data_IF_318942945709
#
_entry.id   IF_318942945709
#
_cell.length_a   1.000
_cell.length_b   1.000
_cell.length_c   1.000
_cell.angle_alpha   90.00
_cell.angle_beta   90.00
_cell.angle_gamma   90.00
#
_symmetry.space_group_name_H-M   'P 1'
#
loop_
_entity.id
_entity.type
_entity.pdbx_description
1 polymer ?
#
# COMPACT_ATOMS: atom_id res chain seq x y z
N UNK A 1 26.82 16.76 25.59
CA UNK A 1 25.92 16.65 24.57
C UNK A 1 26.17 15.09 24.10
N UNK A 2 25.45 13.76 24.94
CA UNK A 2 25.67 12.65 24.74
C UNK A 2 25.28 12.10 23.24
N UNK A 3 26.11 11.93 22.87
CA UNK A 3 26.26 10.97 21.56
C UNK A 3 24.27 10.34 21.24
N UNK A 4 23.92 10.35 19.99
CA UNK A 4 22.88 9.84 19.92
C UNK A 4 23.31 8.07 20.35
N UNK A 5 22.50 7.81 21.49
CA UNK A 5 22.73 6.20 21.37
C UNK A 5 21.95 5.44 20.28
N UNK A 6 23.59 4.64 20.15
CA UNK A 6 23.42 3.15 19.11
C UNK A 6 22.68 2.43 19.41
N UNK A 7 21.76 2.42 20.04
CA UNK A 7 21.12 1.46 20.08
C UNK A 7 19.75 2.15 20.59
N UNK A 8 18.54 1.77 20.07
CA UNK A 8 16.92 2.01 20.79
C UNK A 8 16.18 0.85 21.03
N UNK A 9 15.68 1.36 22.13
CA UNK A 9 14.52 0.04 22.36
C UNK A 9 13.15 0.44 22.28
N UNK A 10 12.71 -0.35 21.59
CA UNK A 10 11.03 -0.40 20.75
C UNK A 10 10.41 -1.52 21.44
N UNK A 11 9.75 -0.98 22.24
CA UNK A 11 7.83 -1.77 22.87
C UNK A 11 7.01 -2.50 22.08
N UNK A 12 6.95 -3.77 21.86
CA UNK A 12 6.29 -4.28 21.15
C UNK A 12 5.62 -4.59 21.48
N UNK A 13 4.11 -4.60 20.96
CA UNK A 13 2.75 -5.29 21.57
C UNK A 13 2.81 -6.74 21.24
N UNK A 14 2.21 -7.51 21.82
CA UNK A 14 2.34 -9.13 21.98
C UNK A 14 1.68 -9.73 20.20
N UNK A 15 0.85 -8.60 19.57
CA UNK A 15 0.20 -9.19 18.20
C UNK A 15 1.21 -8.72 17.30
N UNK A 16 2.36 -7.41 17.53
CA UNK A 16 3.50 -7.03 16.47
C UNK A 16 4.38 -7.70 17.02
N UNK A 17 5.18 -8.29 17.91
CA UNK A 17 6.16 -9.38 18.12
C UNK A 17 5.65 -10.42 17.72
N UNK A 18 4.51 -11.40 17.45
CA UNK A 18 4.10 -12.22 16.63
C UNK A 18 4.59 -12.28 15.14
N UNK A 19 4.49 -11.04 14.79
CA UNK A 19 4.90 -10.57 13.24
C UNK A 19 6.12 -9.96 12.86
N UNK A 20 7.69 -10.13 13.85
CA UNK A 20 8.43 -9.64 14.30
C UNK A 20 9.25 -9.90 12.93
N UNK A 21 9.35 -11.07 12.20
CA UNK A 21 10.08 -11.20 10.96
C UNK A 21 9.20 -10.53 9.65
N UNK A 22 8.00 -10.42 9.89
CA UNK A 22 7.74 -9.20 8.71
C UNK A 22 7.71 -7.49 9.34
N UNK A 23 8.36 -7.18 9.98
CA UNK A 23 7.92 -6.22 10.23
C UNK A 23 9.20 -4.97 9.58
N UNK A 24 8.22 -4.43 9.11
CA UNK A 24 9.65 -2.95 8.16
C UNK A 24 9.16 -1.85 9.15
N UNK A 25 10.64 -1.29 9.61
CA UNK A 25 10.60 0.00 10.12
C UNK A 25 11.49 1.21 8.70
N UNK A 26 10.33 2.07 8.34
CA UNK A 26 9.97 3.02 7.90
C UNK A 26 10.00 4.27 8.48
N UNK A 27 11.01 5.12 9.24
CA UNK A 27 11.32 6.03 10.08
C UNK A 27 10.20 7.50 9.41
N UNK A 28 9.46 7.49 9.93
CA UNK A 28 9.25 8.01 11.82
C UNK A 28 7.84 6.63 12.13
N UNK A 29 7.54 5.56 11.09
CA UNK A 29 6.75 4.61 11.02
C UNK A 29 7.05 3.42 11.06
N UNK A 30 6.85 2.48 11.37
CA UNK A 30 7.15 0.72 11.57
C UNK A 30 5.52 0.45 11.03
N UNK A 31 5.71 -0.97 9.68
CA UNK A 31 4.61 -1.38 9.20
C UNK A 31 4.44 -3.03 9.32
N UNK A 32 3.59 -3.47 9.79
CA UNK A 32 3.59 -4.84 9.43
C UNK A 32 2.56 -5.11 7.88
N UNK A 33 2.31 -6.39 7.41
CA UNK A 33 1.74 -6.23 6.48
C UNK A 33 0.38 -5.52 6.00
N UNK A 34 0.11 -5.69 7.08
CA UNK A 34 -1.70 -5.01 7.20
C UNK A 34 -1.82 -3.51 8.09
N UNK A 35 -0.98 -3.22 8.51
CA UNK A 35 -0.90 -1.95 9.48
C UNK A 35 0.09 -1.16 9.69
N UNK A 36 -0.15 0.22 10.20
CA UNK A 36 1.25 1.36 10.40
C UNK A 36 0.79 1.89 11.47
N UNK A 37 2.14 1.60 11.88
CA UNK A 37 2.15 2.08 13.95
C UNK A 37 3.09 3.18 13.96
N UNK A 38 2.73 4.23 14.32
CA UNK A 38 3.50 5.97 14.81
C UNK A 38 4.21 5.39 15.53
N UNK A 39 5.59 5.49 15.53
CA UNK A 39 6.76 5.57 16.95
C UNK A 39 6.97 6.97 16.93
N UNK A 40 6.65 6.78 18.43
CA UNK A 40 6.68 7.82 19.69
C UNK A 40 7.65 7.65 20.45
N UNK A 41 8.90 8.66 21.21
CA UNK A 41 9.45 8.49 22.02
C UNK A 41 9.18 9.03 23.02
N UNK A 42 9.26 7.78 24.15
CA UNK A 42 8.31 8.54 25.55
C UNK A 42 10.20 8.16 26.37
N UNK A 43 10.35 9.03 27.69
CA UNK A 43 11.55 9.36 27.91
C UNK A 43 11.38 8.41 29.24
N UNK A 44 12.00 8.27 30.34
CA UNK A 44 12.14 8.16 31.62
C UNK A 44 12.89 9.03 32.48
N UNK A 45 12.74 9.30 33.25
CA UNK A 45 13.64 9.86 34.83
C UNK A 45 14.85 8.93 35.21
N UNK A 46 14.92 7.89 34.55
CA UNK A 46 15.70 6.78 35.16
C UNK A 46 16.54 6.26 33.96
N UNK A 47 17.89 5.94 34.21
CA UNK A 47 18.81 5.49 33.23
C UNK A 47 18.27 4.15 32.78
N UNK A 48 18.60 3.23 31.96
CA UNK A 48 19.04 2.34 31.59
C UNK A 48 19.43 1.66 31.22
N UNK A 49 20.59 0.58 31.62
CA UNK A 49 22.10 -0.08 30.61
C UNK A 49 21.76 -1.23 30.00
N UNK A 50 21.96 -0.82 28.82
CA UNK A 50 22.42 -2.20 28.04
C UNK A 50 23.46 -2.80 28.33
N UNK A 51 23.13 -3.93 28.46
CA UNK A 51 24.65 -5.42 28.83
C UNK A 51 24.27 -6.48 27.78
N UNK A 52 25.31 -6.11 27.38
CA UNK A 52 26.01 -7.77 26.59
C UNK A 52 26.76 -8.16 27.68
N UNK A 53 26.87 -9.86 27.27
CA UNK A 53 28.08 -10.79 28.24
C UNK A 53 29.51 -10.45 27.63
N UNK A 54 30.55 -10.15 28.37
CA UNK A 54 31.48 -9.50 28.21
C UNK A 54 32.13 -11.00 27.83
N UNK A 55 32.95 -10.63 26.34
CA UNK A 55 33.82 -11.75 25.97
C UNK A 55 34.94 -12.03 26.70
N UNK A 56 35.55 -11.03 26.91
CA UNK A 56 36.90 -10.67 27.83
C UNK A 56 36.92 -11.40 29.33
N UNK A 57 38.10 -12.10 29.22
CA UNK A 57 38.16 -12.98 30.48
C UNK A 57 39.01 -11.76 31.45
N UNK A 58 38.30 -11.93 32.59
CA UNK A 58 39.37 -10.56 33.27
C UNK A 58 39.77 -11.55 34.54
N UNK A 59 40.96 -11.57 34.45
CA UNK A 59 41.62 -12.35 34.70
C UNK A 59 42.20 -12.13 36.29
N UNK A 60 41.41 -10.99 37.06
CA UNK A 60 41.75 -10.64 38.34
C UNK A 60 39.94 -10.65 39.04
N UNK A 61 39.39 -11.30 38.57
CA UNK A 61 37.74 -11.54 39.32
C UNK A 61 38.21 -12.97 39.85
N UNK A 62 38.79 -12.61 41.06
CA UNK A 62 38.87 -13.68 42.16
C UNK A 62 37.46 -14.42 42.47
N UNK A 63 37.16 -15.58 42.69
CA UNK A 63 36.10 -16.57 42.74
C UNK A 63 34.77 -15.96 42.40
N UNK A 64 34.13 -15.43 41.32
CA UNK A 64 32.98 -15.53 40.70
C UNK A 64 32.93 -16.79 39.38
N UNK A 65 31.85 -18.03 39.58
CA UNK A 65 31.52 -18.02 38.39
C UNK A 65 30.43 -17.07 37.93
N UNK A 66 30.10 -16.24 38.01
CA UNK A 66 29.02 -15.29 37.39
C UNK A 66 29.89 -14.62 36.33
N UNK A 67 28.47 -14.71 34.93
CA UNK A 67 28.37 -13.90 34.27
C UNK A 67 29.22 -12.35 34.41
N UNK A 68 30.28 -11.85 33.26
CA UNK A 68 30.69 -10.36 33.25
C UNK A 68 30.07 -10.04 32.35
N UNK A 69 29.11 -8.95 32.80
CA UNK A 69 28.41 -8.24 31.75
C UNK A 69 29.46 -6.96 31.67
N UNK A 70 29.57 -5.96 30.20
CA UNK A 70 29.71 -4.75 29.73
C UNK A 70 28.76 -4.10 29.53
N UNK A 71 28.63 -2.59 29.54
CA UNK A 71 27.74 -1.81 29.37
C UNK A 71 27.98 -1.19 27.77
N UNK A 72 27.06 -1.96 26.94
CA UNK A 72 27.11 -1.70 25.81
C UNK A 72 26.28 -0.05 25.49
N UNK A 73 25.38 0.63 26.14
CA UNK A 73 24.67 1.65 25.88
C UNK A 73 24.08 2.13 27.40
N UNK A 74 23.08 3.23 27.66
CA UNK A 74 22.78 4.27 28.43
C UNK A 74 21.06 4.55 27.66
N UNK A 75 20.61 4.10 27.79
CA UNK A 75 18.97 4.86 27.50
C UNK A 75 18.27 5.10 28.38
N UNK A 76 17.75 6.11 27.87
CA UNK A 76 17.55 7.20 28.85
C UNK A 76 15.49 7.26 28.07
N UNK A 77 15.10 6.78 27.32
CA UNK A 77 13.96 6.99 26.70
C UNK A 77 13.92 5.24 26.18
N UNK A 78 12.56 4.75 25.14
CA UNK A 78 12.22 4.11 24.49
C UNK A 78 11.25 4.73 23.47
N UNK A 79 10.62 4.00 22.73
CA UNK A 79 10.16 4.05 21.58
C UNK A 79 8.68 2.83 21.67
N UNK A 80 8.15 3.88 21.90
CA UNK A 80 6.18 3.22 21.59
C UNK A 80 5.23 2.96 20.47
N UNK A 81 4.52 1.61 20.59
CA UNK A 81 4.28 1.84 18.93
C UNK A 81 2.85 2.84 19.12
N UNK A 82 1.76 3.40 18.04
CA UNK A 82 0.33 3.73 18.02
C UNK A 82 0.06 3.38 16.75
N UNK A 83 -0.87 2.41 16.90
CA UNK A 83 -1.64 2.54 15.42
C UNK A 83 -2.05 4.00 15.17
N UNK A 84 -1.43 4.10 13.41
CA UNK A 84 -1.67 5.47 12.82
C UNK A 84 -2.77 5.03 11.66
N UNK A 85 -3.35 5.81 11.18
CA UNK A 85 -4.27 6.32 9.91
C UNK A 85 -2.73 5.98 8.77
N UNK A 86 -2.60 5.29 7.47
CA UNK A 86 -2.23 5.70 6.91
C UNK A 86 -2.36 6.49 6.10
N UNK A 87 -0.74 7.08 5.66
CA UNK A 87 -1.02 8.88 5.39
C UNK A 87 -1.25 8.96 3.64
N UNK A 88 -2.52 8.28 3.40
CA UNK A 88 -3.02 8.62 1.95
C UNK A 88 -2.96 10.16 0.98
N UNK A 89 -3.04 11.12 1.96
CA UNK A 89 -2.56 12.25 1.64
C UNK A 89 -0.91 12.16 0.66
N UNK A 90 -0.07 11.65 1.13
CA UNK A 90 1.07 11.47 0.13
C UNK A 90 0.66 11.19 -1.06
N UNK A 91 0.16 9.65 -0.97
CA UNK A 91 -0.49 9.01 -2.09
C UNK A 91 -0.66 10.22 -3.54
N UNK A 92 -1.89 11.00 -3.11
CA UNK A 92 -2.56 12.19 -3.73
C UNK A 92 -1.27 13.20 -4.46
N UNK A 93 -0.38 13.80 -3.49
CA UNK A 93 0.64 14.51 -3.64
C UNK A 93 1.74 14.14 -5.13
N UNK A 94 1.39 12.66 -4.94
CA UNK A 94 2.70 12.36 -5.67
C UNK A 94 1.98 12.01 -6.63
N UNK A 95 0.64 11.09 -6.81
CA UNK A 95 0.01 11.08 -8.26
C UNK A 95 -1.25 11.90 -9.05
N UNK A 96 -1.43 12.74 -8.13
CA UNK A 96 -2.45 13.90 -8.95
C UNK A 96 -1.80 14.58 -10.14
N UNK A 97 -0.42 14.77 -10.02
CA UNK A 97 -0.11 15.37 -11.25
C UNK A 97 0.29 14.67 -12.29
N UNK A 98 -0.36 13.29 -12.28
CA UNK A 98 -0.41 12.28 -13.62
C UNK A 98 -1.30 11.86 -13.90
N UNK A 99 -2.10 12.27 -13.09
CA UNK A 99 -3.78 11.63 -13.47
C UNK A 99 -4.10 11.66 -14.82
N UNK A 100 -4.51 10.24 -15.30
CA UNK A 100 -4.89 9.49 -16.38
C UNK A 100 -6.08 10.42 -17.23
N UNK A 101 -6.19 11.00 -18.25
CA UNK A 101 -7.41 11.69 -18.58
C UNK A 101 -7.78 11.36 -19.70
N UNK A 102 -7.14 10.13 -20.28
CA UNK A 102 -7.50 9.39 -21.69
C UNK A 102 -6.36 9.56 -22.76
N UNK A 103 -6.08 8.75 -23.55
CA UNK A 103 -5.18 8.86 -24.68
C UNK A 103 -4.41 9.58 -25.26
N UNK A 104 -5.61 10.52 -25.69
CA UNK A 104 -5.07 12.21 -25.89
C UNK A 104 -4.34 12.75 -25.44
N UNK A 105 -4.40 12.57 -24.32
CA UNK A 105 -3.97 13.74 -23.66
C UNK A 105 -2.52 13.18 -22.66
N UNK A 106 -2.45 12.24 -23.26
CA UNK A 106 -0.78 11.15 -22.63
C UNK A 106 -0.03 12.54 -22.87
N UNK A 107 0.35 13.44 -23.77
CA UNK A 107 1.39 14.10 -23.95
C UNK A 107 1.57 15.28 -23.45
N UNK A 108 0.59 15.60 -22.18
CA UNK A 108 0.52 16.62 -20.99
C UNK A 108 1.80 16.16 -19.98
N UNK A 109 1.98 14.88 -20.18
CA UNK A 109 2.82 14.58 -18.68
C UNK A 109 4.50 13.97 -19.17
N UNK A 110 4.85 14.40 -20.31
CA UNK A 110 6.15 14.24 -20.77
C UNK A 110 7.18 14.61 -19.93
N UNK A 111 7.31 15.48 -18.96
CA UNK A 111 8.00 16.27 -18.02
C UNK A 111 7.83 15.66 -16.60
N UNK A 112 6.45 15.04 -16.36
CA UNK A 112 6.26 14.41 -15.27
C UNK A 112 7.08 12.92 -15.04
N UNK A 113 7.39 13.19 -13.32
CA UNK A 113 7.73 11.54 -12.80
C UNK A 113 6.55 10.72 -12.65
N UNK A 114 6.61 9.75 -13.18
CA UNK A 114 5.62 8.48 -12.69
C UNK A 114 6.29 7.69 -11.54
N UNK A 115 5.37 7.03 -10.81
CA UNK A 115 5.54 5.77 -9.94
C UNK A 115 5.56 4.56 -9.99
N UNK A 116 6.49 3.79 -9.56
CA UNK A 116 5.94 2.51 -9.80
C UNK A 116 5.25 2.18 -8.66
N UNK A 117 4.62 1.05 -8.28
CA UNK A 117 4.48 -0.04 -6.85
C UNK A 117 5.70 0.26 -5.74
N UNK A 118 6.71 -0.51 -5.99
CA UNK A 118 7.69 0.25 -4.96
C UNK A 118 8.15 1.25 -4.84
N UNK A 119 8.52 2.11 -5.61
CA UNK A 119 8.35 3.79 -4.96
C UNK A 119 7.31 3.75 -4.33
N UNK A 120 6.20 3.85 -4.78
CA UNK A 120 5.05 4.23 -3.73
C UNK A 120 5.11 3.69 -2.73
N UNK A 121 5.65 2.32 -2.14
CA UNK A 121 5.44 1.61 -1.02
C UNK A 121 6.86 1.95 0.22
N UNK A 122 7.70 2.68 -1.17
CA UNK A 122 9.00 3.51 0.16
C UNK A 122 8.52 5.21 -0.02
N UNK A 123 7.99 5.36 -0.49
CA UNK A 123 7.76 6.99 -0.17
C UNK A 123 6.34 7.23 0.91
N UNK A 124 5.68 6.53 0.28
CA UNK A 124 3.76 6.27 1.32
C UNK A 124 4.33 5.74 2.77
N UNK A 125 3.95 6.65 3.83
CA UNK A 125 3.83 6.39 5.36
C UNK A 125 2.46 5.04 5.72
N UNK A 126 2.75 3.57 4.94
CA UNK A 126 1.43 2.72 4.98
C UNK A 126 1.95 1.61 4.84
N UNK A 127 1.14 0.39 5.33
CA UNK A 127 1.61 -0.81 5.02
C UNK A 127 1.39 -1.02 3.55
N UNK A 128 1.75 -2.21 2.83
CA UNK A 128 1.18 -2.53 1.85
C UNK A 128 0.07 -3.22 1.29
N UNK A 129 -0.62 -3.41 2.42
CA UNK A 129 -2.38 -3.66 2.07
C UNK A 129 -2.76 -2.26 2.23
N UNK A 130 -2.47 -1.06 3.13
CA UNK A 130 -3.42 -0.20 3.33
C UNK A 130 -2.98 0.55 1.93
N UNK A 131 -1.92 0.54 1.20
CA UNK A 131 -1.85 1.13 0.35
C UNK A 131 -2.25 0.64 -1.19
N UNK A 132 -2.68 -0.56 -1.04
CA UNK A 132 -3.24 -1.24 -2.25
C UNK A 132 -4.65 -0.48 -2.16
N UNK A 133 -5.41 -0.72 -0.83
CA UNK A 133 -6.69 -0.46 -0.66
C UNK A 133 -7.32 1.16 -1.04
N UNK A 134 -5.54 2.26 -0.66
CA UNK A 134 -5.89 3.27 -1.19
C UNK A 134 -5.86 3.60 -2.45
N UNK A 135 -4.99 2.88 -3.27
CA UNK A 135 -4.96 2.91 -4.34
C UNK A 135 -6.33 2.27 -5.05
N UNK A 136 -6.67 1.30 -4.73
CA UNK A 136 -8.38 0.74 -5.16
C UNK A 136 -9.47 1.86 -4.99
N UNK A 137 -9.15 2.70 -3.96
CA UNK A 137 -10.58 3.27 -3.38
C UNK A 137 -10.20 4.84 -3.81
N UNK A 138 -9.47 5.04 -4.80
CA UNK A 138 -8.87 6.00 -5.82
C UNK A 138 -8.69 5.95 -7.00
N UNK A 139 -9.50 4.64 -7.53
CA UNK A 139 -9.51 4.31 -8.80
C UNK A 139 -8.02 3.95 -9.70
N UNK A 140 -6.96 3.96 -8.77
CA UNK A 140 -6.04 3.99 -9.30
C UNK A 140 -6.04 2.55 -10.10
N UNK A 141 -5.06 2.64 -11.37
CA UNK A 141 -4.64 1.54 -12.18
C UNK A 141 -2.75 1.96 -12.81
N UNK A 142 -2.65 0.41 -12.45
CA UNK A 142 -1.10 0.53 -13.10
C UNK A 142 -0.92 0.36 -14.75
N UNK A 143 -0.55 1.50 -15.46
CA UNK A 143 -0.10 1.72 -16.86
C UNK A 143 1.33 1.97 -16.99
N UNK A 144 1.50 1.21 -17.58
CA UNK A 144 3.04 0.77 -18.64
C UNK A 144 4.32 0.78 -17.43
N UNK A 145 3.25 -0.20 -15.98
CA UNK A 145 4.70 -0.61 -15.30
C UNK A 145 4.74 1.03 -13.99
N UNK A 146 3.48 1.88 -14.35
CA UNK A 146 3.46 2.86 -13.05
C UNK A 146 2.26 3.35 -12.76
N UNK A 147 2.02 3.56 -11.44
CA UNK A 147 0.44 3.43 -11.10
C UNK A 147 0.02 5.45 -10.99
N UNK A 148 -1.35 5.30 -11.61
CA UNK A 148 -2.17 6.47 -11.82
C UNK A 148 -3.40 6.38 -11.64
N UNK A 149 -3.72 7.55 -10.74
CA UNK A 149 -5.29 8.03 -10.69
C UNK A 149 -6.24 8.23 -12.27
N UNK A 150 -7.37 7.37 -12.26
CA UNK A 150 -7.69 7.83 -13.38
C UNK A 150 -8.90 9.21 -13.22
N UNK A 151 -8.86 9.95 -14.18
CA UNK A 151 -9.73 10.91 -13.81
C UNK A 151 -11.33 10.76 -13.96
N UNK A 152 -11.93 11.17 -12.67
CA UNK A 152 -13.22 11.06 -12.55
C UNK A 152 -14.10 11.61 -13.89
N UNK A 153 -14.23 12.48 -14.66
CA UNK A 153 -14.75 13.23 -15.74
C UNK A 153 -14.11 12.06 -17.25
N UNK A 154 -13.10 11.54 -17.22
CA UNK A 154 -13.05 10.52 -17.74
C UNK A 154 -13.75 8.93 -17.52
N UNK A 155 -13.46 9.04 -16.04
CA UNK A 155 -14.59 7.60 -15.96
C UNK A 155 -16.33 7.97 -15.79
N UNK A 156 -16.52 8.97 -15.79
CA UNK A 156 -18.02 9.32 -16.49
C UNK A 156 -18.43 9.05 -17.50
N UNK A 157 -17.11 9.03 -18.66
CA UNK A 157 -17.02 9.25 -20.50
C UNK A 157 -17.50 7.95 -20.27
N UNK A 158 -16.83 7.23 -19.85
CA UNK A 158 -16.60 5.33 -20.34
C UNK A 158 -17.96 5.05 -19.62
N UNK A 159 -18.30 5.30 -18.62
CA UNK A 159 -19.89 4.47 -17.84
C UNK A 159 -21.10 5.31 -18.94
N UNK A 160 -20.77 6.58 -19.40
CA UNK A 160 -21.49 6.89 -20.46
C UNK A 160 -21.60 5.80 -21.30
N UNK A 161 -21.12 5.94 -22.20
CA UNK A 161 -20.87 5.01 -23.23
C UNK A 161 -21.00 3.49 -23.49
N UNK A 162 -20.55 3.06 -21.89
CA UNK A 162 -21.24 1.68 -21.42
C UNK A 162 -22.63 1.70 -21.48
N UNK A 163 -23.19 2.58 -20.88
CA UNK A 163 -24.94 2.93 -20.48
C UNK A 163 -25.90 2.90 -22.04
N UNK A 164 -24.68 3.47 -22.91
CA UNK A 164 -25.64 3.48 -23.88
C UNK A 164 -25.40 2.48 -25.05
N UNK A 165 -24.25 1.60 -24.78
CA UNK A 165 -24.43 0.75 -25.85
C UNK A 165 -25.51 -0.95 -24.86
N UNK A 166 -26.06 -0.78 -23.39
CA UNK A 166 -26.60 -1.20 -22.75
C UNK A 166 -28.05 -1.37 -23.52
N UNK A 167 -27.93 0.26 -23.77
CA UNK A 167 -29.27 0.51 -24.13
C UNK A 167 -29.84 -0.23 -25.50
N UNK A 168 -28.67 -0.16 -26.31
CA UNK A 168 -29.13 -0.32 -27.72
C UNK A 168 -28.79 -2.12 -28.09
N UNK A 169 -28.48 -2.58 -26.71
CA UNK A 169 -28.82 -4.33 -26.85
C UNK A 169 -29.68 -4.78 -26.20
N UNK A 170 -30.40 -3.65 -25.76
CA UNK A 170 -31.94 -3.71 -24.76
C UNK A 170 -31.34 -5.03 -23.29
N UNK A 171 -30.14 -5.12 -23.52
CA UNK A 171 -30.08 -5.67 -21.88
C UNK A 171 -30.21 -5.57 -20.67
N UNK A 172 -30.03 -6.13 -19.58
CA UNK A 172 -30.24 -5.45 -18.29
C UNK A 172 -29.17 -5.18 -17.77
N UNK A 173 -28.91 -4.07 -16.91
CA UNK A 173 -27.82 -3.50 -16.54
C UNK A 173 -27.31 -5.07 -15.12
N UNK A 174 -28.05 -5.57 -14.79
CA UNK A 174 -27.67 -6.70 -13.83
C UNK A 174 -26.96 -8.02 -14.55
N UNK A 175 -26.84 -7.77 -15.95
CA UNK A 175 -26.06 -8.87 -17.22
C UNK A 175 -25.62 -8.74 -18.05
N UNK A 176 -24.67 -7.92 -17.66
CA UNK A 176 -23.75 -6.92 -19.00
C UNK A 176 -22.47 -8.04 -19.60
N UNK A 177 -22.38 -8.63 -20.21
CA UNK A 177 -20.83 -9.41 -20.90
C UNK A 177 -20.05 -8.56 -21.44
N UNK A 178 -19.01 -8.60 -20.44
CA UNK A 178 -17.69 -7.79 -19.91
C UNK A 178 -17.05 -8.10 -21.10
N UNK A 179 -16.96 -9.16 -22.05
CA UNK A 179 -16.19 -9.20 -23.44
C UNK A 179 -16.55 -8.25 -24.54
N UNK A 180 -18.12 -8.60 -24.32
CA UNK A 180 -18.40 -7.65 -25.63
C UNK A 180 -18.53 -6.52 -25.63
N UNK A 181 -19.17 -5.87 -23.96
CA UNK A 181 -19.27 -4.46 -23.45
C UNK A 181 -17.79 -4.11 -23.69
N UNK A 182 -16.30 -4.48 -23.43
CA UNK A 182 -15.50 -4.45 -23.79
C UNK A 182 -14.87 -4.07 -25.68
N UNK A 183 -15.49 -4.66 -25.96
CA UNK A 183 -15.40 -4.76 -27.54
C UNK A 183 -15.82 -3.70 -28.23
N UNK A 184 -17.07 -3.24 -28.14
CA UNK A 184 -17.80 -2.38 -28.35
C UNK A 184 -17.65 -0.81 -27.94
N UNK A 185 -17.34 -0.82 -26.45
CA UNK A 185 -16.67 0.33 -25.60
C UNK A 185 -14.92 1.03 -26.83
N UNK A 186 -14.19 -0.07 -27.09
CA UNK A 186 -13.10 0.20 -27.86
C UNK A 186 -13.81 0.70 -29.17
N UNK A 187 -14.88 0.42 -29.53
CA UNK A 187 -15.24 1.44 -30.63
C UNK A 187 -15.70 3.27 -30.16
N UNK A 188 -15.39 3.20 -29.13
CA UNK A 188 -15.89 4.37 -28.71
C UNK A 188 -14.22 5.23 -28.32
N UNK A 189 -13.21 4.70 -28.79
CA UNK A 189 -11.95 5.05 -28.65
C UNK A 189 -11.20 4.63 -27.69
N UNK A 190 -11.72 4.44 -26.56
CA UNK A 190 -11.45 4.12 -25.19
C UNK A 190 -10.24 2.53 -25.12
N UNK A 191 -9.45 2.48 -24.43
CA UNK A 191 -8.45 1.31 -24.25
C UNK A 191 -9.23 0.58 -23.24
N UNK A 192 -9.09 -0.56 -24.00
CA UNK A 192 -9.49 -2.16 -23.27
C UNK A 192 -9.41 -2.45 -21.48
N UNK A 193 -7.90 -2.14 -21.39
CA UNK A 193 -7.54 -2.57 -19.87
C UNK A 193 -8.69 -0.97 -19.01
N UNK A 194 -8.28 -0.04 -19.51
CA UNK A 194 -9.05 0.88 -18.71
C UNK A 194 -10.76 0.36 -18.28
N UNK A 195 -11.04 0.00 -19.67
CA UNK A 195 -12.66 0.01 -20.15
C UNK A 195 -12.89 -1.31 -18.45
N UNK A 196 -12.07 -2.39 -18.74
CA UNK A 196 -12.13 -3.68 -18.07
C UNK A 196 -11.55 -3.07 -16.59
N UNK A 197 -10.98 -2.12 -16.35
CA UNK A 197 -10.70 -1.88 -14.95
C UNK A 197 -12.14 -1.18 -14.64
N UNK A 198 -12.74 -0.25 -15.06
CA UNK A 198 -13.91 0.19 -14.44
C UNK A 198 -14.63 -0.55 -14.37
N UNK A 199 -14.65 -1.30 -15.07
CA UNK A 199 -15.97 -2.32 -14.51
C UNK A 199 -15.43 -3.43 -13.50
N UNK A 200 -14.25 -3.64 -13.20
CA UNK A 200 -13.84 -4.20 -11.93
C UNK A 200 -13.82 -3.30 -10.78
N UNK A 201 -14.20 -2.18 -11.08
CA UNK A 201 -13.99 -0.52 -9.52
C UNK A 201 -16.04 -0.72 -9.59
N UNK A 202 -16.45 -0.86 -10.43
CA UNK A 202 -17.98 -0.50 -10.56
C UNK A 202 -18.99 -1.90 -10.54
N UNK A 203 -18.67 -3.03 -10.66
CA UNK A 203 -19.31 -4.57 -10.26
C UNK A 203 -18.75 -5.46 -10.10
N UNK A 204 -19.58 -6.12 -9.58
CA UNK A 204 -18.89 -7.38 -8.70
C UNK A 204 -19.18 -8.66 -9.80
N UNK A 205 -18.43 -9.55 -10.27
CA UNK A 205 -17.99 -10.57 -11.13
C UNK A 205 -18.94 -11.77 -9.95
N UNK A 206 -19.98 -12.61 -11.03
CA UNK A 206 -20.94 -13.52 -10.57
C UNK A 206 -20.48 -14.48 -11.33
N UNK A 207 -19.62 -15.87 -10.76
CA UNK A 207 -19.73 -17.10 -11.29
C UNK A 207 -20.74 -17.85 -11.56
N UNK A 208 -21.46 -17.74 -12.93
CA UNK A 208 -22.61 -19.17 -13.39
C UNK A 208 -21.98 -20.43 -13.70
N UNK A 209 -21.34 -21.37 -13.07
CA UNK A 209 -21.20 -22.68 -13.68
C UNK A 209 -22.18 -23.22 -14.37
N UNK A 210 -22.82 -22.59 -15.82
CA UNK A 210 -23.42 -23.60 -16.82
C UNK A 210 -22.77 -23.93 -17.55
N UNK A 211 -22.41 -25.56 -17.57
CA UNK A 211 -21.66 -26.23 -18.80
C UNK A 211 -22.05 -26.69 -19.91
N UNK A 212 -23.30 -25.43 -20.50
CA UNK A 212 -23.53 -25.98 -21.75
C UNK A 212 -23.49 -24.82 -23.16
N UNK A 213 -22.28 -23.65 -22.46
CA UNK A 213 -22.41 -22.70 -23.38
C UNK A 213 -20.69 -22.31 -23.19
N UNK A 214 -20.12 -22.36 -24.12
CA UNK A 214 -18.74 -21.33 -24.38
C UNK A 214 -18.90 -19.92 -23.81
N UNK A 215 -19.75 -19.91 -23.12
CA UNK A 215 -19.59 -18.12 -22.86
C UNK A 215 -19.05 -18.21 -21.08
N UNK A 216 -18.38 -17.59 -21.15
CA UNK A 216 -17.85 -17.22 -19.64
C UNK A 216 -18.61 -15.63 -19.91
N UNK A 217 -19.88 -15.52 -19.00
CA UNK A 217 -20.29 -14.24 -18.98
C UNK A 217 -20.35 -13.75 -17.60
N UNK A 218 -19.49 -12.82 -17.28
CA UNK A 218 -19.01 -11.98 -15.89
C UNK A 218 -20.32 -11.28 -16.05
N UNK A 219 -21.04 -11.80 -15.10
CA UNK A 219 -22.24 -10.38 -14.67
C UNK A 219 -21.48 -9.23 -14.38
N UNK A 220 -22.50 -8.14 -14.33
CA UNK A 220 -22.36 -6.92 -13.57
C UNK A 220 -23.27 -6.50 -12.65
N UNK A 221 -23.32 -6.13 -11.48
CA UNK A 221 -24.50 -5.88 -10.32
C UNK A 221 -23.71 -4.57 -9.66
#
# INVERSE_FOLDING_TARGET
>A
DLEQSQYKLIELTPEVAALFEEIRIQKPVLCTKDKTFTIRKQHYSNSLLLLSPSLTFVPNVQNYQDPVFEVVDVLNYFCELTLSAPKIEQLNELLQPTIYKGPDEEREYKDKKFYTFDELDNLVQASVKELKQALKNNFALEINGYWRYIDLEYIHSILNAILLIIDLWSVQLECIPLKAACDAAKGYGHPTFIIQHIFECFSESVDNADESSNYFIEYIC
#
